data_IF_752321156849
#
_entry.id   IF_752321156849
#
_cell.length_a   1.000
_cell.length_b   1.000
_cell.length_c   1.000
_cell.angle_alpha   90.00
_cell.angle_beta   90.00
_cell.angle_gamma   90.00
#
_symmetry.space_group_name_H-M   'P 1'
#
loop_
_entity.id
_entity.type
_entity.pdbx_description
1 polymer ?
#
# COMPACT_ATOMS: atom_id res chain seq x y z
N UNK A 1 -18.52 -12.74 11.90
CA UNK A 1 -19.42 -13.05 10.62
C UNK A 1 -19.22 -11.90 9.74
N UNK A 2 -19.47 -10.87 9.78
CA UNK A 2 -19.47 -9.87 9.39
C UNK A 2 -18.08 -9.31 8.68
N UNK A 3 -16.90 -9.33 9.05
CA UNK A 3 -15.65 -9.74 8.74
C UNK A 3 -15.16 -10.82 7.25
N UNK A 4 -15.93 -12.15 7.69
CA UNK A 4 -15.70 -13.07 6.24
C UNK A 4 -16.65 -12.62 5.69
N UNK A 5 -17.83 -11.84 5.58
CA UNK A 5 -18.20 -11.12 4.53
C UNK A 5 -17.95 -9.91 3.49
N UNK A 6 -17.23 -9.25 4.27
CA UNK A 6 -16.06 -8.20 4.20
C UNK A 6 -15.01 -8.75 3.00
N UNK A 7 -14.76 -9.54 3.42
CA UNK A 7 -13.42 -10.29 2.74
C UNK A 7 -14.12 -11.21 1.11
N UNK A 8 -14.59 -11.84 1.58
CA UNK A 8 -15.30 -12.64 0.63
C UNK A 8 -15.95 -11.49 -0.97
N UNK A 9 -16.52 -10.61 -0.20
CA UNK A 9 -17.10 -9.42 -1.06
C UNK A 9 -16.08 -8.52 -2.05
N UNK A 10 -14.84 -8.05 -1.18
CA UNK A 10 -13.91 -7.59 -1.18
C UNK A 10 -13.28 -8.47 -2.48
N UNK A 11 -12.95 -10.08 -2.27
CA UNK A 11 -12.41 -10.84 -3.21
C UNK A 11 -13.27 -11.08 -4.79
N UNK A 12 -14.59 -11.21 -4.11
CA UNK A 12 -15.68 -10.84 -5.52
C UNK A 12 -15.14 -9.72 -6.14
N UNK A 13 -15.67 -8.45 -5.81
CA UNK A 13 -15.46 -7.17 -6.42
C UNK A 13 -13.91 -7.13 -7.11
N UNK A 14 -13.08 -7.60 -6.52
CA UNK A 14 -11.60 -7.14 -6.69
C UNK A 14 -11.79 -8.23 -7.97
N UNK A 15 -11.68 -9.41 -8.18
CA UNK A 15 -11.93 -10.45 -9.30
C UNK A 15 -12.67 -10.09 -10.93
N UNK A 16 -13.67 -9.06 -10.24
CA UNK A 16 -14.19 -8.41 -11.23
C UNK A 16 -14.32 -7.15 -12.09
N UNK A 17 -13.33 -6.67 -11.01
CA UNK A 17 -13.28 -4.87 -11.77
C UNK A 17 -12.08 -4.98 -12.77
N UNK A 18 -10.85 -5.96 -12.24
CA UNK A 18 -9.19 -6.31 -13.00
C UNK A 18 -9.37 -7.91 -12.72
N UNK A 19 -9.66 -8.17 -14.36
CA UNK A 19 -9.12 -9.38 -14.41
C UNK A 19 -7.87 -9.98 -14.49
N UNK A 20 -7.47 -10.80 -14.12
CA UNK A 20 -5.91 -11.29 -14.26
C UNK A 20 -6.00 -12.34 -14.94
N UNK A 21 -4.52 -12.60 -15.30
CA UNK A 21 -4.12 -13.35 -16.14
C UNK A 21 -4.93 -13.52 -18.26
N UNK A 22 -4.07 -14.17 -19.08
CA UNK A 22 -3.97 -14.26 -20.28
C UNK A 22 -5.37 -14.79 -20.69
N UNK A 23 -6.13 -15.90 -20.59
CA UNK A 23 -7.18 -16.33 -20.77
C UNK A 23 -8.08 -15.58 -20.98
N UNK A 24 -8.70 -14.79 -20.20
CA UNK A 24 -9.95 -13.98 -20.11
C UNK A 24 -9.10 -12.43 -20.27
N UNK A 25 -8.02 -12.25 -20.65
CA UNK A 25 -7.84 -10.61 -21.38
C UNK A 25 -8.05 -10.20 -22.15
N UNK A 26 -9.07 -10.83 -23.09
CA UNK A 26 -9.68 -9.98 -24.54
C UNK A 26 -11.28 -10.19 -23.96
N UNK A 27 -11.92 -10.62 -22.44
CA UNK A 27 -13.02 -9.95 -22.36
C UNK A 27 -13.15 -8.52 -21.47
N UNK A 28 -14.66 -7.79 -21.99
CA UNK A 28 -14.61 -6.63 -20.82
C UNK A 28 -14.49 -6.89 -19.68
N UNK A 29 -13.89 -6.04 -18.57
CA UNK A 29 -13.82 -5.96 -17.12
C UNK A 29 -14.70 -4.99 -16.77
N UNK A 30 -15.42 -5.07 -15.44
CA UNK A 30 -15.90 -4.10 -14.87
C UNK A 30 -15.19 -2.66 -15.01
N UNK A 31 -13.86 -2.49 -15.03
CA UNK A 31 -13.18 -1.42 -15.34
C UNK A 31 -13.40 -0.41 -16.56
N UNK A 32 -13.39 -1.11 -17.85
CA UNK A 32 -13.56 -1.19 -18.89
C UNK A 32 -14.56 -0.50 -19.30
N UNK A 33 -15.94 -0.99 -18.52
CA UNK A 33 -17.66 -0.60 -18.72
C UNK A 33 -17.60 0.50 -17.41
N UNK A 34 -16.58 0.62 -16.47
CA UNK A 34 -16.57 2.29 -15.59
C UNK A 34 -15.95 3.33 -16.72
N UNK A 35 -15.06 3.15 -17.28
CA UNK A 35 -14.34 3.98 -18.04
C UNK A 35 -14.83 4.02 -19.05
N UNK A 36 -15.35 3.76 -19.76
CA UNK A 36 -16.19 4.15 -20.88
C UNK A 36 -17.08 5.21 -20.86
N UNK A 37 -17.05 6.43 -21.89
CA UNK A 37 -17.98 7.41 -22.04
C UNK A 37 -19.15 7.47 -21.29
N UNK A 38 -19.87 7.02 -21.92
CA UNK A 38 -21.49 6.24 -21.79
C UNK A 38 -21.69 6.70 -20.31
N UNK A 39 -20.48 6.07 -19.34
CA UNK A 39 -20.93 5.48 -17.33
C UNK A 39 -20.54 6.09 -16.80
N UNK A 40 -19.74 7.88 -17.31
CA UNK A 40 -19.07 8.83 -16.64
C UNK A 40 -19.27 8.91 -15.71
N UNK A 41 -20.62 9.28 -15.61
CA UNK A 41 -21.38 9.96 -14.58
C UNK A 41 -21.61 9.01 -13.21
N UNK A 42 -22.19 7.43 -13.46
CA UNK A 42 -21.76 6.47 -12.76
C UNK A 42 -20.66 6.23 -12.04
N UNK A 43 -19.30 6.51 -13.07
CA UNK A 43 -17.95 6.66 -12.46
C UNK A 43 -17.63 7.46 -11.70
N UNK A 44 -18.17 8.54 -11.65
CA UNK A 44 -17.63 9.93 -10.67
C UNK A 44 -18.69 9.28 -9.75
N UNK A 45 -19.88 8.86 -9.53
CA UNK A 45 -20.47 8.47 -8.13
C UNK A 45 -19.87 7.44 -7.67
N UNK A 46 -19.31 6.30 -8.38
CA UNK A 46 -18.63 5.73 -7.76
C UNK A 46 -17.44 5.68 -6.71
N UNK A 47 -16.53 7.12 -7.51
CA UNK A 47 -15.00 7.22 -7.48
C UNK A 47 -15.61 8.26 -6.14
N UNK A 48 -16.51 9.53 -5.95
CA UNK A 48 -16.77 10.06 -5.05
C UNK A 48 -17.08 9.29 -3.71
N UNK A 49 -18.22 7.93 -3.48
CA UNK A 49 -18.39 7.23 -2.73
C UNK A 49 -17.20 6.57 -2.18
N UNK A 50 -16.54 6.15 -3.07
CA UNK A 50 -15.06 5.42 -2.13
C UNK A 50 -14.29 6.52 -1.54
N UNK A 51 -14.07 7.64 -2.29
CA UNK A 51 -13.51 8.78 -1.20
C UNK A 51 -13.84 9.17 0.13
N UNK A 52 -15.70 8.98 0.22
CA UNK A 52 -16.18 9.42 1.29
C UNK A 52 -15.76 8.17 2.42
N UNK A 53 -15.53 6.83 2.16
CA UNK A 53 -16.10 6.08 2.60
C UNK A 53 -14.06 5.97 3.41
N UNK A 54 -13.22 6.10 2.47
CA UNK A 54 -11.78 6.47 3.14
C UNK A 54 -11.93 7.37 4.29
N UNK A 55 -12.39 8.57 3.56
CA UNK A 55 -12.89 9.55 4.71
C UNK A 55 -13.64 9.38 5.97
N UNK A 56 -14.50 8.93 5.92
CA UNK A 56 -15.18 8.48 7.19
C UNK A 56 -14.99 7.15 8.06
N UNK A 57 -14.06 6.50 7.38
CA UNK A 57 -13.03 5.50 7.97
C UNK A 57 -11.86 5.81 9.16
N UNK A 58 -11.34 7.45 8.91
CA UNK A 58 -10.63 8.30 9.16
C UNK A 58 -11.14 9.13 10.55
N UNK A 59 -11.81 9.47 10.34
CA UNK A 59 -12.69 10.80 11.07
C UNK A 59 -12.49 10.87 12.96
N UNK A 60 -12.46 9.29 12.89
CA UNK A 60 -13.02 9.02 14.26
C UNK A 60 -11.83 8.75 15.09
N UNK A 61 -10.08 8.70 14.15
CA UNK A 61 -8.99 7.95 14.57
C UNK A 61 -7.97 9.34 14.79
N UNK A 62 -7.71 10.12 13.19
CA UNK A 62 -6.87 11.23 13.45
C UNK A 62 -7.14 12.55 14.25
N UNK A 63 -6.07 13.07 14.12
CA UNK A 63 -6.46 14.39 15.04
C UNK A 63 -6.94 15.37 13.62
N UNK A 64 -7.54 16.04 14.26
CA UNK A 64 -8.61 17.02 13.29
C UNK A 64 -7.69 17.78 11.97
N UNK A 65 -6.34 17.97 12.58
CA UNK A 65 -5.78 18.34 11.03
C UNK A 65 -4.96 17.62 10.17
N UNK A 66 -4.97 16.37 10.84
CA UNK A 66 -4.69 14.84 10.01
C UNK A 66 -6.22 14.81 8.52
N UNK A 67 -7.06 14.66 9.65
CA UNK A 67 -8.08 14.20 8.95
C UNK A 67 -8.79 15.04 8.00
N UNK A 68 -7.86 16.73 7.84
CA UNK A 68 -8.12 17.76 6.91
C UNK A 68 -7.28 17.69 6.11
N UNK A 69 -6.17 17.35 6.58
CA UNK A 69 -4.81 17.17 5.61
C UNK A 69 -5.55 16.00 4.46
N UNK A 70 -5.71 15.20 5.08
CA UNK A 70 -6.36 13.72 4.09
C UNK A 70 -8.03 13.99 3.43
N UNK A 71 -8.76 15.05 3.75
CA UNK A 71 -10.33 15.45 2.92
C UNK A 71 -9.46 16.40 1.80
N UNK A 72 -8.40 17.03 2.21
CA UNK A 72 -8.35 17.86 1.21
C UNK A 72 -7.35 17.01 -0.16
N UNK A 73 -6.12 16.37 0.42
CA UNK A 73 -5.76 15.84 -0.71
C UNK A 73 -6.33 14.67 -1.35
N UNK A 74 -7.75 13.94 -1.06
CA UNK A 74 -8.71 13.14 -1.84
C UNK A 74 -9.78 13.45 -2.21
N UNK A 75 -9.73 15.21 -1.90
CA UNK A 75 -10.50 15.90 -2.89
C UNK A 75 -9.65 16.91 -4.12
N UNK A 76 -8.80 16.67 -3.70
CA UNK A 76 -7.67 17.16 -4.71
C UNK A 76 -7.18 16.18 -5.87
N UNK A 77 -7.57 14.95 -5.31
CA UNK A 77 -7.41 13.50 -6.57
C UNK A 77 -8.39 13.93 -7.53
N UNK A 78 -10.03 13.68 -7.25
CA UNK A 78 -11.32 14.23 -7.43
C UNK A 78 -11.03 14.89 -8.67
N UNK A 79 -10.28 16.21 -7.97
CA UNK A 79 -10.17 17.00 -9.02
C UNK A 79 -9.36 17.12 -9.94
N UNK A 80 -7.97 16.16 -9.70
CA UNK A 80 -6.88 16.02 -10.92
C UNK A 80 -7.77 15.00 -11.60
N UNK A 81 -8.45 14.49 -11.41
CA UNK A 81 -9.04 13.12 -12.88
C UNK A 81 -10.71 13.77 -13.24
N UNK A 82 -11.00 14.63 -12.27
CA UNK A 82 -12.03 15.32 -13.18
C UNK A 82 -11.30 16.62 -13.95
N UNK A 83 -10.14 17.09 -13.76
CA UNK A 83 -9.60 18.08 -14.68
C UNK A 83 -9.14 17.27 -15.70
N UNK A 84 -8.21 15.89 -15.71
CA UNK A 84 -8.23 15.14 -17.11
C UNK A 84 -8.60 14.06 -17.77
N UNK A 85 -10.10 15.02 -17.29
CA UNK A 85 -11.51 14.51 -18.12
C UNK A 85 -11.95 12.80 -17.90
N UNK A 86 -11.33 12.30 -17.31
CA UNK A 86 -11.52 10.64 -16.64
C UNK A 86 -12.58 11.03 -15.39
N UNK A 87 -12.91 12.05 -14.90
CA UNK A 87 -14.14 12.22 -14.06
C UNK A 87 -14.93 13.32 -14.34
N UNK A 88 -16.70 13.17 -14.19
CA UNK A 88 -17.60 14.52 -14.04
C UNK A 88 -17.43 15.16 -13.01
N UNK A 89 -16.79 16.71 -13.19
CA UNK A 89 -17.17 17.43 -12.24
C UNK A 89 -18.91 17.79 -11.80
N UNK A 90 -19.48 18.14 -10.93
CA UNK A 90 -20.85 18.53 -10.36
C UNK A 90 -20.80 19.95 -10.89
N UNK A 91 -19.56 20.66 -10.95
CA UNK A 91 -19.93 22.27 -11.03
C UNK A 91 -19.12 22.95 -12.38
N UNK A 92 -18.66 22.02 -13.28
CA UNK A 92 -18.27 22.45 -14.43
C UNK A 92 -19.28 21.43 -15.93
N UNK A 93 -20.10 22.40 -16.53
CA UNK A 93 -21.00 21.65 -17.59
C UNK A 93 -20.08 21.33 -18.94
N UNK A 94 -18.97 22.61 -18.87
CA UNK A 94 -17.97 22.54 -20.03
C UNK A 94 -16.26 22.08 -19.21
N UNK A 95 -15.89 20.62 -19.52
CA UNK A 95 -14.47 20.60 -18.96
C UNK A 95 -13.58 20.42 -20.14
N UNK A 96 -13.08 21.88 -19.75
CA UNK A 96 -11.89 21.99 -20.58
C UNK A 96 -10.82 21.53 -19.88
N UNK A 97 -10.44 20.18 -21.05
CA UNK A 97 -9.48 19.12 -20.24
C UNK A 97 -7.99 19.66 -20.09
N UNK A 98 -7.19 19.91 -19.19
CA UNK A 98 -6.15 20.32 -18.86
C UNK A 98 -5.02 19.51 -18.03
N UNK A 99 -3.84 19.13 -18.11
CA UNK A 99 -3.11 18.65 -17.50
C UNK A 99 -3.16 17.84 -16.39
N UNK A 100 -3.68 18.69 -15.36
CA UNK A 100 -3.85 18.27 -13.93
C UNK A 100 -2.95 18.62 -13.32
N UNK A 101 -1.82 19.77 -13.34
CA UNK A 101 -0.20 19.38 -13.08
C UNK A 101 -0.32 20.39 -11.70
N UNK A 102 -1.20 21.04 -11.41
CA UNK A 102 -1.03 21.60 -9.97
C UNK A 102 -1.90 21.14 -8.76
N UNK A 103 -3.29 20.46 -9.78
CA UNK A 103 -3.49 19.44 -8.49
C UNK A 103 -2.49 18.10 -8.44
N UNK A 104 -2.23 18.06 -9.22
CA UNK A 104 -0.99 16.42 -8.90
C UNK A 104 -0.09 16.94 -7.64
N UNK A 105 0.31 18.55 -7.86
CA UNK A 105 1.71 18.70 -7.21
C UNK A 105 0.92 18.91 -5.58
N UNK A 106 -0.36 19.22 -5.88
CA UNK A 106 -0.75 20.06 -4.61
C UNK A 106 -1.22 18.20 -3.88
N UNK A 107 -1.30 17.49 -4.48
CA UNK A 107 -1.79 16.40 -3.89
C UNK A 107 -0.18 15.37 -3.35
N UNK A 108 0.28 15.99 -3.61
CA UNK A 108 1.71 15.43 -3.32
C UNK A 108 2.42 16.38 -2.27
N UNK A 109 1.66 17.21 -2.23
CA UNK A 109 1.93 18.01 -0.89
C UNK A 109 1.46 17.56 0.33
N UNK A 110 0.21 17.09 0.08
CA UNK A 110 -0.65 16.74 1.01
C UNK A 110 0.11 15.40 1.63
N UNK A 111 0.12 14.37 0.75
CA UNK A 111 0.87 12.63 0.76
C UNK A 111 2.22 13.09 1.75
N UNK A 112 2.94 14.06 1.10
CA UNK A 112 4.19 14.54 2.30
C UNK A 112 4.20 14.96 3.30
N UNK A 113 2.96 15.72 3.58
CA UNK A 113 3.12 16.56 4.89
C UNK A 113 2.28 15.69 5.74
N UNK A 114 1.45 14.46 5.11
CA UNK A 114 1.17 13.48 6.30
C UNK A 114 2.26 12.42 6.33
N UNK A 115 3.32 12.20 5.84
CA UNK A 115 4.31 10.81 5.68
C UNK A 115 5.21 11.71 7.10
N UNK A 116 5.25 13.41 6.75
CA UNK A 116 6.28 13.87 7.86
C UNK A 116 5.64 14.25 9.27
N UNK A 117 4.52 14.30 9.04
CA UNK A 117 3.58 13.95 10.78
C UNK A 117 3.84 13.17 11.14
N UNK A 118 3.77 11.52 10.42
CA UNK A 118 3.89 10.40 10.95
C UNK A 118 5.12 10.58 11.39
N UNK A 119 6.70 10.62 10.38
CA UNK A 119 8.20 10.60 10.99
C UNK A 119 8.23 11.68 11.97
N UNK A 120 7.87 12.68 12.48
CA UNK A 120 7.85 13.19 13.23
C UNK A 120 7.29 12.95 14.62
N UNK A 121 5.82 12.60 14.63
CA UNK A 121 5.67 11.76 15.45
C UNK A 121 6.50 10.20 16.07
N UNK A 122 6.56 9.75 15.38
CA UNK A 122 7.94 8.71 15.70
C UNK A 122 9.21 9.15 16.09
N UNK A 123 9.60 9.99 15.12
CA UNK A 123 10.98 10.67 15.71
C UNK A 123 11.18 10.85 17.39
N UNK A 124 9.45 11.43 17.89
CA UNK A 124 9.80 12.40 18.72
C UNK A 124 9.29 10.77 19.89
N UNK A 125 8.93 10.55 19.81
CA UNK A 125 8.70 8.86 20.50
C UNK A 125 10.21 8.27 20.70
N UNK A 126 10.83 8.10 19.84
CA UNK A 126 12.57 7.68 19.88
C UNK A 126 13.11 8.31 20.36
N UNK A 127 13.13 10.09 20.72
CA UNK A 127 13.97 10.68 21.34
C UNK A 127 13.61 10.58 22.61
N UNK A 128 12.39 10.42 22.89
CA UNK A 128 11.59 9.85 24.19
C UNK A 128 12.17 8.52 24.90
N UNK A 129 11.93 7.68 24.02
CA UNK A 129 12.51 6.03 24.50
C UNK A 129 13.83 5.93 24.52
N UNK A 130 14.86 7.27 24.49
CA UNK A 130 16.03 6.94 24.43
C UNK A 130 16.34 8.24 25.81
N UNK A 131 15.99 9.29 26.29
CA UNK A 131 15.95 9.85 27.56
C UNK A 131 15.11 8.94 28.55
N UNK A 132 14.09 8.17 28.97
CA UNK A 132 13.78 6.89 29.77
C UNK A 132 14.40 6.17 30.19
N UNK A 133 14.48 5.63 31.48
CA UNK A 133 15.23 4.48 32.02
C UNK A 133 14.27 3.14 31.35
N UNK A 134 15.24 2.27 31.18
CA UNK A 134 15.00 1.19 30.90
C UNK A 134 13.66 0.07 31.00
N UNK A 135 13.26 0.54 32.51
CA UNK A 135 12.04 0.17 33.29
C UNK A 135 10.57 0.64 32.53
N UNK A 136 11.05 1.54 31.68
CA UNK A 136 9.43 2.07 30.88
C UNK A 136 8.94 1.17 29.61
N UNK A 137 7.94 0.28 30.24
CA UNK A 137 7.31 -0.45 29.06
C UNK A 137 7.13 0.33 27.45
N UNK A 138 7.05 -0.54 26.75
CA UNK A 138 6.55 -0.40 25.22
C UNK A 138 5.01 0.07 25.27
N UNK A 139 4.33 -0.66 26.56
CA UNK A 139 3.11 -0.20 26.49
C UNK A 139 2.63 1.61 26.31
N UNK A 140 3.52 2.16 26.87
CA UNK A 140 3.48 3.55 27.18
C UNK A 140 3.39 4.35 25.47
N UNK A 141 4.64 3.89 24.70
CA UNK A 141 4.11 4.36 23.12
C UNK A 141 3.59 3.29 22.74
N UNK A 142 2.91 2.59 22.60
CA UNK A 142 2.37 1.64 21.52
C UNK A 142 0.92 2.48 21.08
N UNK A 143 0.20 3.06 21.97
CA UNK A 143 -1.16 3.99 21.50
C UNK A 143 -0.38 5.54 20.54
N UNK A 144 1.07 5.97 20.87
CA UNK A 144 1.33 7.00 19.69
C UNK A 144 2.14 6.47 18.52
N UNK A 145 2.68 5.49 18.64
CA UNK A 145 3.11 4.83 17.28
C UNK A 145 2.44 4.26 16.64
N UNK A 146 1.06 3.48 17.30
CA UNK A 146 -0.14 3.17 16.24
C UNK A 146 -0.79 4.31 15.58
N UNK A 147 -0.85 5.60 16.17
CA UNK A 147 -1.47 6.46 15.53
C UNK A 147 -0.52 7.75 14.50
N UNK A 148 0.96 7.21 14.95
CA UNK A 148 1.87 7.31 13.74
C UNK A 148 1.80 6.59 12.53
N UNK A 149 1.33 4.96 12.57
CA UNK A 149 0.73 4.40 11.47
C UNK A 149 -0.18 4.73 10.79
N UNK A 150 -1.34 5.31 11.30
CA UNK A 150 -2.01 5.84 10.91
C UNK A 150 -2.03 6.99 10.11
N UNK A 151 -1.61 7.89 10.68
CA UNK A 151 -0.88 8.95 9.59
C UNK A 151 -0.32 8.81 8.06
N UNK A 152 0.69 7.80 8.70
CA UNK A 152 1.39 7.18 7.95
C UNK A 152 0.47 6.63 6.35
N UNK A 153 0.05 5.93 6.60
CA UNK A 153 -1.16 5.43 5.88
C UNK A 153 -2.20 6.11 5.16
N UNK A 154 -2.25 7.06 6.07
CA UNK A 154 -3.10 8.09 5.44
C UNK A 154 -2.40 8.77 3.85
N UNK A 155 -1.30 9.02 4.63
CA UNK A 155 0.07 9.73 3.34
C UNK A 155 -0.22 8.98 2.21
N UNK A 156 -0.34 7.50 1.90
CA UNK A 156 0.28 6.04 1.24
C UNK A 156 -1.54 6.04 0.82
N UNK A 157 -2.65 6.52 1.19
CA UNK A 157 -3.54 6.33 0.43
C UNK A 157 -3.81 7.71 -0.63
N UNK A 158 -3.30 9.17 0.07
CA UNK A 158 -3.63 9.36 -0.89
C UNK A 158 -2.74 9.78 -2.14
N UNK A 159 -1.04 9.09 -1.86
CA UNK A 159 -0.23 9.11 -2.71
C UNK A 159 -1.09 7.88 -4.01
N UNK A 160 -1.78 6.66 -3.50
CA UNK A 160 -1.63 5.45 -4.68
C UNK A 160 -3.15 6.11 -4.74
N UNK A 161 -4.23 6.62 -4.22
CA UNK A 161 -5.35 7.03 -5.13
C UNK A 161 -5.10 8.23 -6.31
N UNK A 162 -3.62 9.18 -6.22
CA UNK A 162 -3.16 9.80 -7.44
C UNK A 162 -2.89 8.91 -8.24
N UNK A 163 -2.35 7.88 -7.99
CA UNK A 163 -0.73 7.00 -8.54
C UNK A 163 -1.45 6.04 -9.52
N UNK A 164 -2.12 5.21 -8.53
CA UNK A 164 -2.98 4.52 -9.62
C UNK A 164 -4.05 4.87 -10.00
N UNK A 165 -4.44 3.53 -11.42
CA UNK A 165 -5.80 3.78 -12.27
C UNK A 165 -6.91 4.57 -11.97
N UNK A 166 -7.45 5.25 -12.41
CA UNK A 166 -9.24 6.14 -11.77
C UNK A 166 -9.69 4.82 -11.05
N UNK A 167 -10.38 3.51 -11.60
CA UNK A 167 -11.14 2.56 -11.34
C UNK A 167 -10.58 1.73 -9.99
N UNK A 168 -9.56 2.14 -9.60
CA UNK A 168 -9.04 1.48 -8.81
C UNK A 168 -9.00 1.78 -7.54
N UNK A 169 -9.70 3.30 -7.20
CA UNK A 169 -9.95 4.00 -5.99
C UNK A 169 -10.83 2.72 -5.36
N UNK A 170 -11.89 2.35 -6.25
CA UNK A 170 -13.15 1.49 -5.40
C UNK A 170 -12.27 0.40 -4.33
N UNK A 171 -11.14 -0.09 -5.17
CA UNK A 171 -10.16 -1.26 -4.75
C UNK A 171 -9.66 -0.44 -3.15
N UNK A 172 -9.32 0.55 -3.44
CA UNK A 172 -8.34 1.00 -2.20
C UNK A 172 -9.19 1.32 -1.30
N UNK A 173 -10.24 1.52 -1.55
CA UNK A 173 -11.70 1.87 -0.46
C UNK A 173 -12.09 0.56 0.23
N UNK A 174 -12.16 -0.32 -0.30
CA UNK A 174 -11.89 -1.92 -0.42
C UNK A 174 -11.36 -2.13 0.84
N UNK A 175 -9.85 -2.36 0.41
CA UNK A 175 -8.62 -2.89 0.98
C UNK A 175 -8.38 -2.38 2.03
N UNK A 176 -8.56 -1.03 1.64
CA UNK A 176 -8.52 -0.05 3.35
C UNK A 176 -9.75 -0.72 4.59
N UNK A 177 -10.77 -0.62 3.88
CA UNK A 177 -11.34 -1.13 4.55
C UNK A 177 -11.43 -2.23 5.31
N UNK A 178 -10.80 -3.39 4.63
CA UNK A 178 -10.39 -4.69 5.24
C UNK A 178 -9.39 -4.80 6.13
N UNK A 179 -8.04 -4.06 6.00
CA UNK A 179 -7.27 -3.42 6.87
C UNK A 179 -8.05 -3.23 8.25
N UNK A 180 -8.86 -2.33 8.06
CA UNK A 180 -10.00 -1.90 9.06
C UNK A 180 -10.47 -2.53 9.43
N UNK A 181 -11.42 -3.24 9.40
CA UNK A 181 -12.56 -4.07 10.16
C UNK A 181 -11.67 -5.65 10.57
N UNK A 182 -10.54 -6.20 9.62
CA UNK A 182 -10.07 -7.53 9.67
C UNK A 182 -8.67 -7.45 11.09
N UNK A 183 -9.35 -6.51 12.35
CA UNK A 183 -8.61 -6.70 13.34
C UNK A 183 -9.43 -8.00 14.26
N UNK A 184 -9.30 -9.24 13.20
CA UNK A 184 -10.21 -10.11 13.95
C UNK A 184 -10.63 -10.96 15.06
N UNK A 185 -11.44 -11.48 15.65
CA UNK A 185 -11.76 -12.34 15.55
C UNK A 185 -11.96 -14.02 15.35
N UNK A 186 -11.74 -14.02 14.06
CA UNK A 186 -12.10 -14.86 13.08
C UNK A 186 -11.43 -15.87 13.59
N UNK A 187 -10.23 -15.57 12.38
CA UNK A 187 -8.80 -16.14 12.19
C UNK A 187 -8.03 -16.32 13.51
N UNK A 188 -8.47 -15.39 14.20
CA UNK A 188 -7.47 -15.23 15.44
C UNK A 188 -7.93 -15.65 16.82
N UNK A 189 -8.01 -16.81 17.06
CA UNK A 189 -8.16 -17.61 18.82
C UNK A 189 -6.88 -16.84 19.09
N UNK A 190 -7.09 -16.64 20.14
CA UNK A 190 -6.16 -15.86 21.37
C UNK A 190 -4.55 -16.19 21.13
N UNK A 191 -4.24 -17.21 20.86
CA UNK A 191 -2.74 -17.93 20.45
C UNK A 191 -2.66 -18.05 18.97
N UNK A 192 -1.98 -17.40 18.11
CA UNK A 192 -1.67 -17.61 16.83
C UNK A 192 -0.49 -16.74 16.06
N UNK A 193 0.49 -18.17 16.26
CA UNK A 193 1.66 -17.69 16.10
C UNK A 193 1.91 -16.54 14.80
N UNK A 194 2.67 -15.71 15.69
CA UNK A 194 3.02 -14.35 14.64
C UNK A 194 3.61 -14.90 13.06
N UNK A 195 4.13 -16.13 12.74
CA UNK A 195 4.17 -16.26 11.41
C UNK A 195 2.74 -17.12 10.03
N UNK A 196 1.68 -17.32 11.18
CA UNK A 196 0.53 -17.18 10.30
C UNK A 196 0.38 -16.11 10.09
N UNK A 197 0.33 -14.84 10.93
CA UNK A 197 -0.22 -14.16 10.78
C UNK A 197 0.75 -13.04 9.47
N UNK A 198 1.52 -12.81 9.63
CA UNK A 198 2.90 -12.58 8.91
C UNK A 198 2.11 -12.86 7.89
N UNK A 199 2.24 -14.51 7.17
CA UNK A 199 2.17 -14.48 6.20
C UNK A 199 0.68 -14.73 5.12
N UNK A 200 -0.20 -15.02 6.22
CA UNK A 200 -1.52 -14.08 5.95
C UNK A 200 -1.76 -12.75 5.24
N UNK A 201 -1.26 -11.69 6.05
CA UNK A 201 -0.54 -10.53 5.60
C UNK A 201 -0.09 -10.24 4.34
N UNK A 202 1.26 -11.46 3.92
CA UNK A 202 1.81 -11.65 2.81
C UNK A 202 0.97 -12.06 1.67
N UNK A 203 0.10 -13.05 1.73
CA UNK A 203 -0.85 -13.31 0.96
C UNK A 203 -1.86 -12.58 0.22
N UNK A 204 -2.51 -11.85 1.26
CA UNK A 204 -3.51 -10.82 0.71
C UNK A 204 -2.50 -9.64 0.08
N UNK A 205 -1.39 -9.14 0.56
CA UNK A 205 -0.59 -8.39 -0.15
C UNK A 205 -0.03 -8.30 -1.95
N UNK A 206 0.38 -10.17 -1.84
CA UNK A 206 -0.16 -10.96 -3.56
C UNK A 206 -1.18 -11.13 -3.96
N UNK A 207 -2.16 -11.01 -2.93
CA UNK A 207 -3.52 -11.47 -3.87
C UNK A 207 -3.80 -9.38 -4.52
N UNK A 208 -3.97 -8.95 -3.34
CA UNK A 208 -4.19 -7.19 -3.94
C UNK A 208 -3.44 -6.66 -5.04
N UNK A 209 -2.26 -7.06 -4.75
CA UNK A 209 -1.13 -6.60 -5.82
C UNK A 209 -1.72 -7.40 -7.53
N UNK A 210 -2.81 -8.24 -7.40
CA UNK A 210 -2.64 -8.55 -9.02
C UNK A 210 -3.85 -8.24 -9.00
N UNK A 211 -5.11 -8.18 -8.13
CA UNK A 211 -6.83 -7.05 -7.71
C UNK A 211 -6.59 -5.84 -8.10
N UNK A 212 -5.54 -5.33 -8.36
CA UNK A 212 -5.15 -3.68 -8.69
C UNK A 212 -4.60 -3.56 -10.31
N UNK A 213 -4.93 -4.78 -11.11
CA UNK A 213 -4.49 -5.31 -12.46
C UNK A 213 -3.23 -5.30 -12.82
N UNK A 214 -2.14 -5.62 -12.08
CA UNK A 214 -1.05 -5.98 -12.17
C UNK A 214 -0.54 -7.50 -12.93
N UNK A 215 0.06 -7.64 -13.45
CA UNK A 215 0.71 -8.92 -14.09
C UNK A 215 2.15 -8.86 -13.81
N UNK A 216 2.41 -10.16 -13.87
CA UNK A 216 3.94 -10.02 -14.18
C UNK A 216 4.84 -10.12 -15.80
N UNK A 217 3.52 -9.16 -16.78
CA UNK A 217 4.11 -9.24 -17.97
C UNK A 217 4.79 -7.36 -17.77
N UNK A 218 5.63 -7.16 -18.30
CA UNK A 218 6.16 -5.79 -18.45
C UNK A 218 5.25 -4.68 -19.33
N UNK A 219 3.86 -5.42 -20.12
CA UNK A 219 3.24 -4.40 -20.43
C UNK A 219 1.69 -4.34 -19.67
N UNK A 220 1.65 -4.71 -18.17
CA UNK A 220 1.34 -4.26 -17.12
C UNK A 220 1.70 -2.82 -16.14
N UNK A 221 3.32 -2.66 -16.58
CA UNK A 221 3.32 -1.79 -15.79
C UNK A 221 2.90 -0.38 -16.15
N UNK A 222 2.30 0.09 -15.32
CA UNK A 222 1.62 1.49 -16.03
C UNK A 222 3.04 2.73 -15.69
N UNK A 223 3.08 3.04 -16.75
CA UNK A 223 4.31 3.88 -17.31
C UNK A 223 3.36 5.12 -16.42
N UNK A 224 2.47 5.47 -17.28
CA UNK A 224 2.01 7.21 -16.81
C UNK A 224 1.67 7.37 -15.42
N UNK A 225 1.83 6.66 -14.30
CA UNK A 225 1.69 6.49 -13.23
C UNK A 225 3.02 7.42 -12.99
N UNK A 226 4.43 7.03 -13.64
CA UNK A 226 5.60 8.07 -13.05
C UNK A 226 5.81 9.32 -14.04
N UNK A 227 4.81 9.65 -14.65
CA UNK A 227 4.73 11.06 -14.94
C UNK A 227 3.70 12.24 -14.27
N UNK A 228 2.91 11.20 -13.94
CA UNK A 228 2.00 12.25 -12.86
C UNK A 228 2.82 13.84 -12.03
N UNK A 229 2.55 14.70 -12.64
CA UNK A 229 2.72 15.86 -12.09
C UNK A 229 3.92 16.35 -12.27
N UNK A 230 4.73 15.68 -13.35
CA UNK A 230 5.97 16.38 -13.97
C UNK A 230 5.66 17.06 -15.57
N UNK A 231 6.76 17.94 -15.73
CA UNK A 231 6.69 18.67 -17.07
C UNK A 231 7.73 18.31 -17.83
N UNK A 232 8.89 17.46 -17.28
CA UNK A 232 10.10 17.03 -17.95
C UNK A 232 9.86 16.02 -17.87
N UNK A 233 10.30 15.09 -18.73
CA UNK A 233 11.28 13.43 -18.42
C UNK A 233 12.09 13.46 -17.42
N UNK A 234 12.13 13.04 -16.71
CA UNK A 234 13.05 12.28 -14.78
C UNK A 234 13.15 10.82 -15.26
N UNK A 235 14.10 10.41 -15.31
CA UNK A 235 14.16 8.93 -14.97
C UNK A 235 14.05 8.17 -13.81
N UNK A 236 14.88 8.75 -13.22
CA UNK A 236 14.61 8.46 -11.76
C UNK A 236 13.18 9.13 -11.11
N UNK A 237 12.80 9.99 -11.06
CA UNK A 237 11.18 10.49 -10.28
C UNK A 237 10.43 8.97 -10.71
N UNK A 238 10.32 8.90 -12.14
CA UNK A 238 9.27 7.69 -12.85
C UNK A 238 9.65 6.43 -12.50
N UNK A 239 11.32 6.14 -12.15
CA UNK A 239 10.94 4.98 -11.51
C UNK A 239 10.42 4.74 -10.23
N UNK A 240 10.89 6.26 -9.54
CA UNK A 240 10.22 5.69 -8.03
C UNK A 240 8.58 5.91 -7.73
N UNK A 241 7.63 6.36 -9.01
CA UNK A 241 6.64 6.40 -8.99
C UNK A 241 5.97 5.45 -9.44
N UNK A 242 6.88 5.11 -10.44
CA UNK A 242 5.96 4.01 -10.80
C UNK A 242 6.29 2.61 -9.84
N UNK A 243 7.71 2.79 -9.34
CA UNK A 243 7.66 1.34 -8.05
C UNK A 243 6.89 1.71 -7.22
N UNK A 244 6.11 2.98 -6.80
CA UNK A 244 5.54 2.76 -5.11
C UNK A 244 4.13 2.92 -5.89
N UNK A 245 3.86 2.97 -7.18
CA UNK A 245 2.32 2.71 -7.88
C UNK A 245 2.14 1.65 -7.91
N UNK A 246 3.31 0.65 -8.58
CA UNK A 246 3.32 -1.22 -8.79
C UNK A 246 2.80 -1.55 -7.65
N UNK A 247 3.98 -1.58 -6.64
CA UNK A 247 4.23 -2.10 -4.90
C UNK A 247 3.32 -1.37 -3.82
N UNK A 248 2.06 -0.84 -3.96
CA UNK A 248 1.43 -0.02 -3.57
C UNK A 248 0.77 -1.26 -2.25
N UNK A 249 0.33 -2.30 -3.04
CA UNK A 249 -0.20 -3.05 -2.13
C UNK A 249 0.58 -4.11 -1.21
N UNK A 250 1.41 -4.32 -1.47
CA UNK A 250 2.15 -5.13 -0.60
C UNK A 250 3.03 -4.31 0.80
N UNK A 251 3.41 -2.81 0.49
CA UNK A 251 3.28 -1.44 1.21
C UNK A 251 1.94 -1.38 2.28
N UNK A 252 0.95 -1.61 1.50
CA UNK A 252 -0.31 -1.26 2.22
C UNK A 252 -0.50 -2.29 3.16
N UNK A 253 -0.43 -3.49 3.17
CA UNK A 253 -0.41 -5.20 3.71
C UNK A 253 0.80 -5.14 5.06
N UNK A 254 2.07 -4.67 4.90
CA UNK A 254 3.16 -4.47 5.70
C UNK A 254 2.77 -3.21 6.54
N UNK A 255 1.90 -2.55 6.14
CA UNK A 255 1.92 -1.22 6.58
C UNK A 255 1.11 -1.75 8.26
N UNK A 256 -0.43 -2.31 7.61
CA UNK A 256 -1.25 -2.64 7.82
C UNK A 256 -0.70 -4.29 9.52
N UNK A 257 0.21 -4.51 8.94
CA UNK A 257 0.46 -5.78 9.52
C UNK A 257 1.40 -5.50 11.18
N UNK A 258 2.14 -4.26 10.64
CA UNK A 258 3.40 -3.76 11.70
C UNK A 258 2.13 -2.65 12.58
N UNK A 259 0.90 -2.35 12.29
CA UNK A 259 0.21 -1.78 12.66
C UNK A 259 -0.22 -2.67 13.94
N UNK A 260 -1.16 -4.13 13.34
CA UNK A 260 -1.39 -4.76 14.42
C UNK A 260 -0.26 -5.12 15.10
N UNK A 261 0.88 -5.87 15.00
CA UNK A 261 2.10 -5.79 15.76
C UNK A 261 2.17 -4.93 16.95
N UNK A 262 2.51 -3.53 16.36
CA UNK A 262 2.35 -2.72 17.80
C UNK A 262 1.33 -2.65 18.72
N UNK A 263 -0.22 -2.70 18.13
CA UNK A 263 -1.48 -2.80 19.37
C UNK A 263 -1.69 -4.18 19.64
N UNK A 264 -0.79 -5.49 19.54
CA UNK A 264 -1.11 -6.61 20.20
C UNK A 264 0.35 -6.79 20.68
N UNK A 265 1.62 -7.19 20.03
CA UNK A 265 2.50 -7.71 20.56
C UNK A 265 3.88 -7.18 19.69
N UNK A 266 4.54 -6.73 21.75
CA UNK A 266 5.75 -5.45 20.88
C UNK A 266 6.52 -5.64 21.03
N UNK A 267 7.44 -6.74 20.91
CA UNK A 267 9.06 -6.99 20.83
C UNK A 267 9.21 -6.70 19.93
N UNK A 268 10.67 -6.49 19.75
CA UNK A 268 11.70 -6.58 18.47
C UNK A 268 11.85 -7.91 17.80
N UNK A 269 11.50 -8.68 18.57
CA UNK A 269 11.82 -10.28 18.69
C UNK A 269 10.14 -10.65 17.51
N UNK A 270 8.93 -9.90 17.81
CA UNK A 270 7.72 -10.33 16.66
C UNK A 270 7.82 -10.01 15.56
N UNK A 271 9.17 -8.45 16.03
CA UNK A 271 7.88 -7.86 14.61
C UNK A 271 9.81 -8.41 13.35
N UNK A 272 10.82 -8.78 13.89
CA UNK A 272 11.82 -9.51 13.34
C UNK A 272 11.27 -10.86 12.91
N UNK A 273 10.64 -11.76 13.33
CA UNK A 273 10.11 -12.58 12.95
C UNK A 273 8.84 -12.96 11.94
N UNK A 274 7.59 -11.56 11.75
CA UNK A 274 7.51 -11.03 11.10
C UNK A 274 8.07 -10.79 10.16
N UNK A 275 8.76 -9.80 9.87
CA UNK A 275 9.35 -9.44 8.90
C UNK A 275 10.43 -10.60 8.37
N UNK A 276 11.17 -11.65 9.23
CA UNK A 276 12.13 -12.36 8.02
C UNK A 276 10.55 -13.45 7.61
N UNK A 277 9.49 -13.72 8.25
CA UNK A 277 8.41 -14.86 7.62
C UNK A 277 7.61 -13.86 6.09
N UNK A 278 8.04 -12.27 5.69
CA UNK A 278 7.71 -12.29 4.74
C UNK A 278 8.34 -12.06 3.86
N UNK A 279 9.69 -12.20 4.23
CA UNK A 279 10.92 -12.32 2.87
C UNK A 279 11.58 -13.42 2.93
N UNK A 280 11.07 -14.64 3.92
CA UNK A 280 11.25 -15.70 3.01
C UNK A 280 10.74 -16.68 1.55
N UNK A 281 9.18 -16.01 1.45
CA UNK A 281 8.78 -16.14 0.32
C UNK A 281 9.40 -15.98 -1.19
N UNK A 282 9.24 -13.85 -0.76
CA UNK A 282 10.12 -13.33 -1.77
C UNK A 282 11.17 -13.73 -2.03
N UNK A 283 12.53 -14.23 -0.84
CA UNK A 283 14.30 -14.84 -1.76
C UNK A 283 13.67 -16.33 -2.29
N UNK A 284 12.80 -17.00 -1.82
CA UNK A 284 12.60 -18.11 -2.34
C UNK A 284 12.65 -18.19 -3.76
N UNK A 285 11.13 -16.90 -4.02
CA UNK A 285 11.03 -17.08 -5.52
C UNK A 285 12.21 -16.38 -6.21
N UNK A 286 12.61 -15.70 -5.65
CA UNK A 286 13.74 -15.09 -6.47
C UNK A 286 14.81 -15.62 -6.85
N UNK A 287 15.17 -16.36 -5.78
CA UNK A 287 16.19 -17.82 -5.73
C UNK A 287 15.79 -18.76 -7.05
N UNK A 288 14.44 -19.20 -7.21
CA UNK A 288 14.11 -19.77 -8.05
C UNK A 288 14.02 -18.84 -9.36
N UNK A 289 13.93 -18.36 -9.53
CA UNK A 289 13.98 -17.25 -10.64
C UNK A 289 15.34 -17.21 -11.63
N UNK A 290 16.50 -16.66 -10.52
CA UNK A 290 17.70 -16.62 -10.65
C UNK A 290 18.65 -17.83 -11.38
N UNK A 291 17.91 -19.05 -10.76
CA UNK A 291 18.31 -20.72 -10.90
C UNK A 291 17.48 -20.58 -12.38
N UNK A 292 16.83 -20.47 -12.53
CA UNK A 292 15.63 -20.62 -14.24
C UNK A 292 16.30 -20.06 -15.10
N UNK A 293 16.59 -18.64 -14.49
CA UNK A 293 17.12 -17.63 -15.86
C UNK A 293 18.67 -18.00 -16.30
N UNK A 294 19.33 -18.80 -14.88
CA UNK A 294 20.58 -19.24 -15.11
C UNK A 294 20.58 -20.32 -16.12
N UNK A 295 20.09 -21.32 -15.68
CA UNK A 295 20.04 -22.96 -16.37
C UNK A 295 19.52 -22.68 -17.85
N UNK A 296 18.45 -21.64 -17.98
CA UNK A 296 17.96 -21.44 -19.23
C UNK A 296 18.20 -20.40 -20.22
N UNK A 297 19.98 -19.78 -20.04
CA UNK A 297 20.23 -18.32 -20.38
C UNK A 297 20.61 -18.65 -21.66
N UNK A 298 20.46 -19.77 -22.74
CA UNK A 298 20.75 -20.01 -24.26
C UNK A 298 19.47 -20.56 -24.79
N UNK A 299 18.10 -20.42 -24.03
CA UNK A 299 16.75 -20.88 -24.32
C UNK A 299 16.57 -19.39 -25.26
N UNK A 300 15.68 -19.78 -25.97
CA UNK A 300 15.16 -19.01 -26.54
C UNK A 300 13.71 -17.67 -25.87
N UNK A 301 13.16 -18.19 -24.96
CA UNK A 301 12.32 -17.53 -23.91
C UNK A 301 13.15 -17.25 -22.76
N UNK A 302 14.32 -17.32 -22.73
CA UNK A 302 15.09 -16.57 -21.23
C UNK A 302 14.47 -14.93 -21.43
N UNK A 303 14.76 -14.09 -21.98
CA UNK A 303 14.63 -12.76 -22.41
C UNK A 303 13.07 -12.33 -22.87
N UNK A 304 12.38 -13.28 -23.02
CA UNK A 304 10.92 -12.90 -23.67
C UNK A 304 10.05 -13.01 -22.08
N UNK A 305 10.02 -14.70 -21.55
CA UNK A 305 9.28 -14.58 -20.72
C UNK A 305 9.83 -14.79 -18.98
N UNK A 306 11.73 -15.15 -18.94
CA UNK A 306 11.32 -15.15 -17.36
C UNK A 306 12.72 -14.20 -16.97
N UNK A 307 12.85 -13.55 -17.97
CA UNK A 307 13.35 -11.65 -17.56
C UNK A 307 12.48 -10.60 -17.24
N UNK A 308 11.44 -10.27 -17.81
CA UNK A 308 10.53 -9.81 -17.28
C UNK A 308 9.94 -10.10 -15.89
N UNK A 309 9.90 -11.41 -15.42
CA UNK A 309 9.39 -11.72 -14.40
C UNK A 309 10.50 -11.16 -13.19
N UNK A 310 11.77 -11.74 -13.57
CA UNK A 310 13.13 -11.68 -12.90
C UNK A 310 12.78 -10.00 -12.21
N UNK A 311 12.92 -9.04 -13.41
CA UNK A 311 13.18 -8.13 -13.18
C UNK A 311 12.07 -7.42 -12.13
N UNK A 312 10.61 -8.01 -11.83
CA UNK A 312 9.31 -7.79 -11.50
C UNK A 312 9.88 -8.10 -9.79
N UNK A 313 10.51 -9.49 -9.82
CA UNK A 313 10.53 -9.94 -8.36
C UNK A 313 11.92 -9.28 -8.10
N UNK A 314 12.85 -8.81 -8.20
CA UNK A 314 14.15 -8.19 -7.65
C UNK A 314 13.50 -6.97 -7.71
N UNK A 315 12.59 -6.05 -8.10
CA UNK A 315 12.41 -4.27 -8.15
C UNK A 315 11.21 -4.89 -7.07
N UNK A 316 10.26 -5.47 -6.85
CA UNK A 316 9.94 -6.00 -5.32
C UNK A 316 10.55 -6.06 -4.24
N UNK A 317 11.81 -6.85 -4.38
CA UNK A 317 12.58 -7.54 -3.37
C UNK A 317 13.08 -6.21 -3.06
N UNK A 318 13.89 -5.36 -3.81
CA UNK A 318 14.24 -3.88 -3.27
C UNK A 318 13.23 -3.39 -2.61
N UNK A 319 12.24 -2.85 -2.84
CA UNK A 319 11.27 -1.65 -2.58
C UNK A 319 10.69 -2.14 -0.97
N UNK A 320 10.45 -3.64 -0.90
CA UNK A 320 10.53 -4.30 0.68
C UNK A 320 11.30 -4.26 1.31
N UNK A 321 12.77 -4.54 0.70
CA UNK A 321 13.97 -4.27 2.08
C UNK A 321 14.24 -3.14 2.13
N UNK A 322 14.48 -2.06 1.74
CA UNK A 322 14.03 -0.72 2.26
C UNK A 322 12.99 -0.66 3.54
N UNK A 323 11.92 -1.43 3.10
CA UNK A 323 10.34 -1.22 4.01
C UNK A 323 10.56 -2.23 5.59
N UNK A 324 11.34 -2.81 4.92
CA UNK A 324 11.72 -4.17 6.20
C UNK A 324 13.09 -3.34 6.71
N UNK A 325 13.96 -2.58 6.32
CA UNK A 325 15.39 -2.26 7.15
C UNK A 325 14.48 -1.51 7.94
N UNK A 326 13.88 -0.26 7.07
CA UNK A 326 12.79 0.85 8.16
C UNK A 326 12.31 0.46 9.10
N UNK A 327 11.06 -0.55 9.00
CA UNK A 327 10.73 -1.46 10.36
C UNK A 327 11.92 -1.50 11.23
N UNK A 328 12.84 -2.58 10.90
CA UNK A 328 13.74 -3.28 12.10
C UNK A 328 14.48 -2.23 12.50
N UNK A 329 14.80 -1.24 12.02
CA UNK A 329 15.33 0.31 12.65
C UNK A 329 14.86 0.51 14.00
N UNK A 330 13.85 0.83 12.93
CA UNK A 330 12.68 1.39 14.45
C UNK A 330 12.53 0.90 15.70
N UNK A 331 12.07 -1.04 15.36
CA UNK A 331 11.79 -1.53 16.30
C UNK A 331 12.58 -1.55 17.08
N UNK A 332 14.12 -1.86 16.84
CA UNK A 332 15.37 -2.29 17.62
C UNK A 332 16.23 -0.60 18.08
N UNK A 333 15.80 0.34 17.64
CA UNK A 333 15.75 1.69 18.75
C UNK A 333 14.82 1.55 20.00
N UNK A 334 13.15 1.42 19.69
CA UNK A 334 11.97 1.40 20.41
C UNK A 334 12.35 0.29 21.81
N UNK A 335 12.63 -1.17 21.07
CA UNK A 335 12.90 -2.15 22.20
C UNK A 335 14.57 -2.59 22.35
N UNK A 336 14.68 -1.31 23.23
CA UNK A 336 16.64 -1.33 23.88
C UNK A 336 16.79 -2.98 24.98
N UNK A 337 15.15 -3.47 25.44
CA UNK A 337 15.18 -5.17 26.67
C UNK A 337 15.64 -5.97 25.59
N UNK A 338 15.09 -6.16 24.24
CA UNK A 338 14.92 -7.15 23.74
C UNK A 338 16.53 -7.47 23.12
N UNK A 339 17.58 -6.68 23.25
CA UNK A 339 19.03 -6.92 22.68
C UNK A 339 19.54 -7.52 24.30
N UNK A 340 18.87 -7.22 25.27
CA UNK A 340 20.14 -7.46 26.62
C UNK A 340 19.57 -8.80 26.98
N UNK A 341 18.51 -9.42 26.80
CA UNK A 341 18.21 -10.77 26.74
C UNK A 341 18.64 -11.45 25.90
N UNK A 342 19.13 -11.16 24.43
CA UNK A 342 19.82 -12.29 23.59
C UNK A 342 21.53 -12.30 23.96
N UNK A 343 21.62 -11.01 24.34
CA UNK A 343 23.40 -10.97 24.86
C UNK A 343 23.84 -11.75 25.93
N UNK A 344 22.94 -12.30 26.88
CA UNK A 344 23.05 -12.67 27.96
C UNK A 344 22.63 -14.27 27.87
N UNK A 345 21.87 -15.10 26.65
CA UNK A 345 21.87 -16.43 25.77
C UNK A 345 22.97 -16.65 24.82
N UNK A 346 23.53 -15.93 24.13
CA UNK A 346 25.20 -16.47 24.06
C UNK A 346 26.26 -15.90 24.86
#
# INVERSE_FOLDING_TARGET
>A
MWTSVLLVFTVRISRTLNQTGIKWASQPDVSDWLVAPDNKLIFSVISFTSILIILASQVQRSRLIESFILAIGLTLVYHYRSATGSLTSPWQHHEVITDGLMEARLVYCCSLALVICSILTVCKTLFKAQGEDDSTPFSAYQKTLARALDTFLMGLLVLEALLLRTHNVVLLALFYGVTYHTYMPFFLHSNNPTWRLALLYYWLGQATYFALGNSNSLSTVDIAAGYIGMRAHDGLVALILMSLATYASPVLWLTALIKYQVKNATSYTTMYRACVTMVVPNALLLCVYCTLVYAQRYHLFVWSVFSPKLLYETMRALVMFCAYATVLIFASVIDKHGKISQSKKQ
#
